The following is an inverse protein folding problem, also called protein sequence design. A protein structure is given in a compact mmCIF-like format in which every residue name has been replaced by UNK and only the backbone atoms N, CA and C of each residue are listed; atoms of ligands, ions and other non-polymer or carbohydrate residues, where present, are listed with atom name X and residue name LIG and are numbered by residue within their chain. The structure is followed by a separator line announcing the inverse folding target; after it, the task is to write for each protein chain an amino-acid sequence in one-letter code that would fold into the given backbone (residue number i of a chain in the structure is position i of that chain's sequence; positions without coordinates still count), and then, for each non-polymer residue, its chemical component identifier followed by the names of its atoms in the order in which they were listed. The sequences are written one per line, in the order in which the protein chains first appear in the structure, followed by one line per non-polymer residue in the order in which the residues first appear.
data_IF_699479181548
#
_entry.id   IF_699479181548
#
_cell.length_a   1.000
_cell.length_b   1.000
_cell.length_c   1.000
_cell.angle_alpha   90.00
_cell.angle_beta   90.00
_cell.angle_gamma   90.00
#
_symmetry.space_group_name_H-M   'P 1'
#
loop_
_entity.id
_entity.type
_entity.pdbx_description
1 polymer ?
#
# COMPACT_ATOMS: atom_id res chain seq x y z
N UNK A 1 -15.72 -9.93 40.95
CA UNK A 1 -15.84 -9.75 38.95
C UNK A 1 -15.52 -8.19 38.67
N UNK A 2 -14.46 -8.19 38.07
CA UNK A 2 -14.21 -6.77 37.60
C UNK A 2 -13.89 -6.39 36.08
N UNK A 3 -14.61 -6.17 35.03
CA UNK A 3 -14.27 -6.02 33.82
C UNK A 3 -13.44 -4.42 33.69
N UNK A 4 -12.48 -4.80 33.66
CA UNK A 4 -11.66 -4.33 32.67
C UNK A 4 -11.67 -3.38 31.66
N UNK A 5 -12.38 -2.69 30.98
CA UNK A 5 -12.83 -2.40 29.61
C UNK A 5 -11.39 -1.59 29.07
N UNK A 6 -10.96 -2.78 28.07
CA UNK A 6 -9.46 -2.12 27.15
C UNK A 6 -10.01 -0.76 26.51
N UNK A 7 -9.33 0.04 25.97
CA UNK A 7 -9.66 1.36 25.66
C UNK A 7 -8.19 0.85 24.39
N UNK A 8 -9.07 -0.04 23.54
CA UNK A 8 -8.10 -0.83 22.54
C UNK A 8 -7.90 0.97 21.72
N UNK A 9 -6.76 1.30 21.60
CA UNK A 9 -5.85 2.89 20.70
C UNK A 9 -5.86 1.70 19.47
N UNK A 10 -7.31 2.76 18.25
CA UNK A 10 -7.15 2.09 17.03
C UNK A 10 -5.70 3.08 16.50
N UNK A 11 -4.80 2.98 17.06
CA UNK A 11 -3.64 3.66 16.63
C UNK A 11 -2.62 2.48 16.17
N UNK A 12 -2.60 2.22 14.55
CA UNK A 12 -1.63 1.12 14.01
C UNK A 12 -0.43 1.70 14.46
N UNK A 13 0.05 0.38 15.04
CA UNK A 13 1.45 0.23 15.38
C UNK A 13 2.61 0.09 14.56
N UNK A 14 3.23 1.14 13.70
CA UNK A 14 3.86 1.31 12.76
C UNK A 14 5.20 1.25 12.91
N UNK A 15 5.97 1.58 14.37
CA UNK A 15 7.33 1.25 14.96
C UNK A 15 7.66 -0.35 14.92
N UNK A 16 7.48 -1.02 15.33
CA UNK A 16 7.40 -2.64 15.34
C UNK A 16 7.40 -2.69 13.49
N UNK A 17 6.80 -2.59 12.95
CA UNK A 17 7.03 -2.91 11.33
C UNK A 17 8.04 -2.29 10.60
N UNK A 18 8.50 -0.87 10.67
CA UNK A 18 9.56 -0.12 10.27
C UNK A 18 10.57 -1.11 10.71
N UNK A 19 11.01 -1.89 11.70
CA UNK A 19 11.93 -2.62 12.75
C UNK A 19 12.29 -4.02 11.81
N UNK A 20 10.53 -4.62 10.84
CA UNK A 20 10.72 -5.40 10.91
C UNK A 20 11.30 -5.51 9.11
N UNK A 21 10.56 -4.21 8.29
CA UNK A 21 11.18 -4.02 7.15
C UNK A 21 12.84 -3.43 7.02
N UNK A 22 13.22 -2.72 7.66
CA UNK A 22 14.67 -2.95 8.09
C UNK A 22 15.66 -4.13 8.40
N UNK A 23 15.18 -5.37 8.60
CA UNK A 23 15.41 -6.22 8.94
C UNK A 23 15.56 -7.03 7.27
N UNK A 24 14.77 -6.47 5.99
CA UNK A 24 14.80 -7.31 5.39
C UNK A 24 15.60 -7.05 4.19
N UNK A 25 16.26 -5.37 4.73
CA UNK A 25 17.23 -4.20 3.86
C UNK A 25 16.49 -2.92 3.45
N UNK A 26 15.48 -3.23 3.80
CA UNK A 26 14.47 -2.12 3.00
C UNK A 26 14.18 -1.17 3.83
N UNK A 27 14.86 0.44 3.42
CA UNK A 27 14.96 1.71 4.15
C UNK A 27 13.66 2.72 3.56
N UNK A 28 13.08 2.93 4.33
CA UNK A 28 11.68 3.65 3.84
C UNK A 28 12.19 4.76 4.48
N UNK A 29 12.38 5.90 2.89
CA UNK A 29 12.75 7.47 2.86
C UNK A 29 11.24 8.20 3.20
N UNK A 30 10.99 8.25 4.65
CA UNK A 30 10.03 9.15 4.84
C UNK A 30 9.61 10.78 3.89
N UNK A 31 10.53 11.41 4.01
CA UNK A 31 10.03 12.64 3.15
C UNK A 31 9.70 12.18 1.41
N UNK A 32 9.99 10.58 1.04
CA UNK A 32 9.17 10.11 -0.19
C UNK A 32 8.30 9.50 -0.30
N UNK A 33 8.15 9.15 0.74
CA UNK A 33 6.53 8.51 1.06
C UNK A 33 5.83 8.96 0.82
N UNK A 34 4.29 8.59 -0.06
CA UNK A 34 3.61 9.28 -0.05
C UNK A 34 1.86 7.73 0.48
N UNK A 35 1.08 8.60 0.76
CA UNK A 35 0.22 7.17 1.13
C UNK A 35 -0.93 7.20 0.16
N UNK A 36 -1.70 6.62 -0.44
CA UNK A 36 -2.81 6.31 -1.04
C UNK A 36 -3.73 5.74 -0.28
N UNK A 37 -4.66 6.08 0.48
CA UNK A 37 -6.24 5.55 1.33
C UNK A 37 -6.50 4.66 0.17
N UNK A 38 -7.03 3.42 0.56
CA UNK A 38 -8.52 2.30 -0.02
C UNK A 38 -9.17 2.74 1.42
N UNK A 39 -10.68 2.59 0.52
CA UNK A 39 -12.03 2.63 0.76
C UNK A 39 -12.52 2.77 2.25
N UNK A 40 -11.38 4.28 2.74
CA UNK A 40 -11.50 5.14 3.94
C UNK A 40 -11.72 6.93 3.69
N UNK A 41 -12.49 7.13 4.07
CA UNK A 41 -12.56 8.42 3.88
C UNK A 41 -12.11 8.92 5.00
N UNK A 42 -10.99 10.52 4.37
CA UNK A 42 -9.82 10.61 5.04
C UNK A 42 -10.64 12.06 6.23
N UNK A 43 -10.03 11.18 7.54
CA UNK A 43 -10.27 11.74 8.84
C UNK A 43 -9.15 12.60 9.40
N UNK A 44 -8.40 11.44 9.17
CA UNK A 44 -7.03 11.72 10.18
C UNK A 44 -5.53 12.00 9.56
N UNK A 45 -4.64 12.24 9.77
CA UNK A 45 -3.31 12.26 8.96
C UNK A 45 -2.98 11.38 9.65
N UNK A 46 -2.16 11.00 8.54
CA UNK A 46 -1.15 9.44 9.07
C UNK A 46 0.36 10.08 9.38
N UNK A 47 0.62 10.26 10.56
CA UNK A 47 2.32 10.38 11.02
C UNK A 47 2.47 9.63 11.55
N UNK A 48 4.22 9.42 11.07
CA UNK A 48 5.28 9.05 11.62
C UNK A 48 6.22 9.36 12.41
N UNK A 49 6.54 9.23 13.67
CA UNK A 49 7.51 10.08 14.36
C UNK A 49 7.31 11.11 14.42
N UNK A 50 5.55 11.61 14.22
CA UNK A 50 5.33 13.45 14.61
C UNK A 50 5.52 13.91 13.07
N UNK A 51 5.65 13.41 12.00
CA UNK A 51 5.76 13.67 9.92
C UNK A 51 4.79 13.14 10.30
N UNK A 52 3.64 14.56 9.22
CA UNK A 52 2.72 13.60 8.64
C UNK A 52 3.19 13.15 6.98
N UNK A 53 2.04 12.34 6.72
CA UNK A 53 2.74 11.64 4.98
C UNK A 53 1.39 12.90 4.17
N UNK A 54 2.53 13.04 2.61
CA UNK A 54 1.38 13.45 1.59
C UNK A 54 0.08 12.22 1.55
N UNK A 55 -1.04 12.51 1.53
CA UNK A 55 -2.26 11.87 0.70
C UNK A 55 -2.39 12.19 -0.68
N UNK A 56 -2.00 10.79 -1.13
CA UNK A 56 -2.30 11.04 -2.72
C UNK A 56 -3.60 10.50 -2.90
N UNK A 57 -4.67 10.98 -4.25
CA UNK A 57 -5.64 10.54 -4.66
C UNK A 57 -4.98 9.46 -5.17
N UNK A 58 -4.20 9.12 -6.23
CA UNK A 58 -3.96 8.43 -7.42
C UNK A 58 -2.13 7.89 -7.03
N UNK A 59 -1.93 6.84 -7.64
CA UNK A 59 -0.50 6.36 -7.35
C UNK A 59 -0.23 5.94 -8.96
N UNK A 60 0.90 5.82 -9.54
CA UNK A 60 1.19 5.56 -10.78
C UNK A 60 1.92 4.19 -10.48
N UNK A 61 1.68 3.18 -10.84
CA UNK A 61 2.34 1.65 -10.22
C UNK A 61 2.97 1.16 -11.71
N UNK A 62 4.02 0.68 -12.42
CA UNK A 62 4.40 -0.07 -13.03
C UNK A 62 3.42 0.21 -14.46
N UNK A 63 2.93 1.93 -15.06
CA UNK A 63 2.63 2.11 -15.69
C UNK A 63 0.67 1.99 -15.35
N UNK A 64 0.61 1.12 -14.17
CA UNK A 64 -1.09 1.04 -13.72
C UNK A 64 -1.48 2.41 -12.71
N UNK A 65 -2.51 3.28 -13.17
CA UNK A 65 -2.91 3.76 -12.23
C UNK A 65 -3.69 3.48 -11.10
N UNK A 66 -3.53 3.25 -9.63
CA UNK A 66 -4.06 2.68 -9.03
C UNK A 66 -4.86 4.02 -8.09
N UNK A 67 -5.85 4.02 -7.91
CA UNK A 67 -6.73 5.04 -7.08
C UNK A 67 -7.36 4.76 -5.89
N UNK A 68 -8.10 5.69 -5.03
CA UNK A 68 -8.87 5.39 -3.85
C UNK A 68 -9.88 4.39 -4.02
N UNK A 69 -10.04 3.73 -5.12
CA UNK A 69 -11.29 3.06 -5.45
C UNK A 69 -10.38 1.29 -6.27
N UNK A 70 -9.20 1.55 -6.04
CA UNK A 70 -8.41 -0.17 -6.33
C UNK A 70 -8.34 0.17 -8.02
N UNK A 71 -8.46 1.13 -8.82
CA UNK A 71 -8.73 0.98 -9.68
C UNK A 71 -7.58 -0.03 -11.33
N UNK A 72 -6.76 -0.38 -10.45
CA UNK A 72 -5.61 -1.34 -11.40
C UNK A 72 -6.33 -2.97 -12.28
N UNK A 73 -7.44 -3.12 -11.48
CA UNK A 73 -7.68 -4.88 -11.96
C UNK A 73 -7.86 -5.05 -13.30
N UNK A 74 -8.01 -3.96 -13.96
CA UNK A 74 -8.32 -4.04 -15.53
C UNK A 74 -7.08 -4.18 -16.44
N UNK A 75 -5.57 -3.13 -15.53
CA UNK A 75 -4.37 -2.86 -16.16
C UNK A 75 -3.77 -4.43 -15.77
N UNK A 76 -4.15 -5.10 -14.37
CA UNK A 76 -3.53 -6.13 -13.93
C UNK A 76 -3.60 -7.37 -14.86
N UNK A 77 -5.36 -7.49 -14.92
CA UNK A 77 -6.06 -8.42 -16.26
C UNK A 77 -5.40 -8.52 -17.48
N UNK A 78 -5.48 -7.22 -17.54
CA UNK A 78 -4.87 -6.82 -19.04
C UNK A 78 -3.25 -7.45 -19.69
N UNK A 79 -2.41 -6.80 -18.43
CA UNK A 79 -0.93 -7.90 -18.37
C UNK A 79 -0.61 -9.01 -18.41
N UNK A 80 -1.82 -9.39 -17.55
CA UNK A 80 -1.06 -10.86 -17.17
C UNK A 80 -1.93 -11.74 -18.42
N UNK A 81 -2.83 -11.18 -19.51
CA UNK A 81 -3.27 -11.66 -20.83
C UNK A 81 -2.06 -11.94 -21.63
N UNK A 82 -1.48 -10.30 -21.78
CA UNK A 82 -0.19 -10.10 -22.77
C UNK A 82 0.95 -11.54 -22.21
N UNK A 83 1.46 -11.48 -21.08
CA UNK A 83 2.23 -12.17 -20.56
C UNK A 83 1.74 -13.66 -21.06
N UNK A 84 0.57 -14.04 -21.05
CA UNK A 84 0.16 -15.46 -21.06
C UNK A 84 0.18 -15.92 -22.83
N UNK A 85 -0.16 -14.59 -23.19
CA UNK A 85 -0.20 -14.97 -25.17
C UNK A 85 1.34 -15.22 -25.00
N UNK A 86 2.42 -14.13 -24.72
CA UNK A 86 4.01 -14.03 -25.29
C UNK A 86 4.37 -15.76 -24.64
N UNK A 87 4.02 -16.44 -23.71
CA UNK A 87 4.27 -17.50 -23.33
C UNK A 87 3.82 -18.49 -23.55
N UNK A 88 2.56 -18.43 -24.57
CA UNK A 88 2.12 -19.51 -25.26
C UNK A 88 2.91 -19.73 -26.88
N UNK A 89 3.09 -18.25 -27.30
CA UNK A 89 4.02 -17.73 -28.67
C UNK A 89 5.63 -18.36 -28.15
N UNK A 90 5.75 -18.66 -27.23
CA UNK A 90 7.51 -19.23 -26.91
C UNK A 90 7.43 -20.85 -26.71
N UNK A 91 6.40 -20.92 -26.12
CA UNK A 91 5.70 -22.41 -26.65
C UNK A 91 5.71 -23.29 -27.57
N UNK A 92 5.50 -22.22 -28.72
CA UNK A 92 4.90 -22.82 -30.19
C UNK A 92 6.11 -22.74 -31.12
N UNK A 93 7.34 -22.42 -31.03
CA UNK A 93 8.89 -22.52 -31.36
C UNK A 93 9.26 -23.70 -30.79
#
# INVERSE_FOLDING_TARGET
MNTSTSEGKHGIQWTEKTTSVAAVGLNIQKWKSKILRYNTTCTNPITIDGEDFEDVKTFTYLGSIIDEHGGSDADVKARIGEARAAYLQLKNI
#
